data_IF_141644078354
#
_entry.id   IF_141644078354
#
_cell.length_a   1.000
_cell.length_b   1.000
_cell.length_c   1.000
_cell.angle_alpha   90.00
_cell.angle_beta   90.00
_cell.angle_gamma   90.00
#
_symmetry.space_group_name_H-M   'P 1'
#
loop_
_entity.id
_entity.type
_entity.pdbx_description
1 polymer ?
#
# COMPACT_ATOMS: atom_id res chain seq x y z
N UNK A 1 7.87 -5.50 21.04
CA UNK A 1 7.38 -5.72 19.98
C UNK A 1 7.74 -5.04 18.87
N UNK A 2 7.69 -5.83 17.39
CA UNK A 2 7.74 -5.53 16.21
C UNK A 2 6.77 -4.80 15.84
N UNK A 3 6.80 -3.30 15.45
CA UNK A 3 5.49 -2.91 14.59
C UNK A 3 5.28 -3.04 13.49
N UNK A 4 4.20 -3.06 13.09
CA UNK A 4 3.81 -3.42 11.08
C UNK A 4 3.14 -2.39 10.41
N UNK A 5 3.19 -1.95 9.35
CA UNK A 5 2.87 -1.18 8.40
C UNK A 5 1.75 -1.43 7.45
N UNK A 6 0.82 -0.76 7.66
CA UNK A 6 -0.83 -1.05 6.85
C UNK A 6 -1.14 0.05 6.30
N UNK A 7 -1.64 0.23 4.90
CA UNK A 7 -2.43 1.22 4.48
C UNK A 7 -4.23 1.20 3.95
N UNK A 8 -4.83 2.14 3.85
CA UNK A 8 -5.97 2.07 3.30
C UNK A 8 -6.41 3.02 2.32
N UNK A 9 -6.60 2.32 1.39
CA UNK A 9 -6.98 3.11 0.14
C UNK A 9 -8.45 3.33 -0.31
N UNK A 10 -8.94 4.78 -0.92
CA UNK A 10 -10.40 4.96 -1.08
C UNK A 10 -9.79 5.90 -2.58
N UNK A 11 -11.05 5.11 -3.55
CA UNK A 11 -11.20 5.90 -4.49
C UNK A 11 -12.75 6.96 -4.01
N UNK A 12 -12.37 8.26 -4.19
CA UNK A 12 -12.86 9.55 -3.86
C UNK A 12 -13.88 9.68 -4.99
N UNK A 13 -13.76 9.18 -6.37
CA UNK A 13 -14.53 9.59 -7.70
C UNK A 13 -15.80 9.17 -6.95
N UNK A 14 -15.86 7.68 -6.63
CA UNK A 14 -16.76 7.08 -6.12
C UNK A 14 -17.40 6.80 -4.90
N UNK A 15 -16.69 7.15 -3.70
CA UNK A 15 -17.17 7.17 -2.50
C UNK A 15 -16.59 5.86 -1.47
N UNK A 16 -16.29 5.07 -2.63
CA UNK A 16 -15.45 3.86 -2.39
C UNK A 16 -14.43 3.06 -1.89
N UNK A 17 -13.69 2.04 -1.08
CA UNK A 17 -12.40 1.76 -1.07
C UNK A 17 -12.08 0.90 -2.02
N UNK A 18 -10.84 1.02 -2.20
CA UNK A 18 -9.91 0.86 -3.46
C UNK A 18 -9.50 -0.36 -3.71
N UNK A 19 -10.48 -1.23 -3.58
CA UNK A 19 -9.71 -2.67 -4.19
C UNK A 19 -9.36 -3.24 -5.35
N UNK A 20 -8.42 -4.30 -5.41
CA UNK A 20 -7.66 -4.90 -6.18
C UNK A 20 -6.55 -3.49 -6.93
N UNK A 21 -5.86 -2.80 -5.88
CA UNK A 21 -4.94 -1.77 -6.68
C UNK A 21 -3.73 -2.42 -5.99
N UNK A 22 -2.55 -2.49 -6.77
CA UNK A 22 -0.76 -3.04 -6.74
C UNK A 22 -0.14 -1.73 -5.91
N UNK A 23 0.08 -1.76 -4.99
CA UNK A 23 1.05 -1.03 -4.01
C UNK A 23 2.62 -1.71 -4.07
N UNK A 24 3.10 -0.96 -3.99
CA UNK A 24 4.84 -1.11 -3.87
C UNK A 24 5.41 -0.35 -2.58
N UNK A 25 6.38 -0.79 -1.77
CA UNK A 25 6.41 -0.76 -0.89
C UNK A 25 8.10 -0.35 -0.68
N UNK A 26 8.92 0.28 -0.75
CA UNK A 26 10.43 1.17 -0.95
C UNK A 26 11.17 1.53 -0.10
N UNK A 27 11.78 0.95 0.52
CA UNK A 27 12.97 1.82 1.82
C UNK A 27 14.32 2.71 0.72
N UNK A 28 14.40 3.80 1.17
CA UNK A 28 15.42 4.59 0.10
C UNK A 28 16.68 4.67 1.18
N UNK A 29 17.72 4.93 0.34
CA UNK A 29 18.94 4.43 0.95
C UNK A 29 20.02 5.29 -0.02
N UNK A 30 20.82 6.26 0.33
CA UNK A 30 21.52 6.97 -0.08
C UNK A 30 21.39 7.61 -1.93
N UNK A 31 20.15 7.71 -1.98
CA UNK A 31 18.99 8.46 -2.82
C UNK A 31 18.90 6.88 -4.02
N UNK A 32 19.08 5.89 -3.70
CA UNK A 32 18.14 4.59 -4.69
C UNK A 32 16.78 4.21 -3.83
N UNK A 33 16.14 3.81 -4.30
CA UNK A 33 14.99 3.01 -3.34
C UNK A 33 14.63 1.57 -4.08
N UNK A 34 15.15 0.82 -3.48
CA UNK A 34 14.77 -0.09 -3.11
C UNK A 34 13.53 -1.47 -2.86
N UNK A 35 12.66 -2.05 -3.71
CA UNK A 35 11.42 -2.33 -3.73
C UNK A 35 11.69 -3.38 -2.45
N UNK A 36 10.68 -3.35 -1.08
CA UNK A 36 10.91 -4.62 -0.03
C UNK A 36 9.53 -5.47 -0.69
N UNK A 37 8.71 -4.99 -0.81
CA UNK A 37 7.72 -5.63 -1.47
C UNK A 37 6.51 -4.82 -1.63
N UNK A 38 5.53 -5.99 -2.58
CA UNK A 38 3.75 -5.30 -3.15
C UNK A 38 3.04 -5.88 -2.86
N UNK A 39 1.87 -5.52 -2.78
CA UNK A 39 0.92 -5.60 -2.44
C UNK A 39 -0.31 -5.40 -2.78
N UNK A 40 -1.27 -6.04 -3.14
CA UNK A 40 -3.01 -5.56 -3.29
C UNK A 40 -3.40 -5.69 -2.62
N UNK A 41 -4.59 -4.50 -2.69
CA UNK A 41 -5.58 -4.07 -1.54
C UNK A 41 -6.95 -5.20 -1.54
N UNK A 42 -7.27 -5.60 -0.60
CA UNK A 42 -8.85 -6.09 -0.29
C UNK A 42 -9.79 -5.55 -0.92
N UNK A 43 -11.09 -6.43 -0.41
CA UNK A 43 -11.93 -5.79 -0.67
C UNK A 43 -12.33 -4.00 0.08
N UNK A 44 -11.75 -4.41 1.38
CA UNK A 44 -11.85 -2.86 2.27
C UNK A 44 -10.41 -2.02 1.77
N UNK A 45 -10.20 -2.21 0.60
CA UNK A 45 -9.13 -1.20 0.08
C UNK A 45 -7.97 -1.44 0.86
N UNK A 46 -7.35 -2.51 1.91
CA UNK A 46 -6.38 -2.27 2.69
C UNK A 46 -5.79 -3.26 2.03
N UNK A 47 -4.48 -3.02 2.91
CA UNK A 47 -3.56 -4.38 2.29
C UNK A 47 -2.81 -4.73 3.79
#
# INVERSE_FOLDING_TARGET
MVGFLTTHALDTSRGTPAANLKIGFFEYHNGCGEEVCSLITNADGRT
#
